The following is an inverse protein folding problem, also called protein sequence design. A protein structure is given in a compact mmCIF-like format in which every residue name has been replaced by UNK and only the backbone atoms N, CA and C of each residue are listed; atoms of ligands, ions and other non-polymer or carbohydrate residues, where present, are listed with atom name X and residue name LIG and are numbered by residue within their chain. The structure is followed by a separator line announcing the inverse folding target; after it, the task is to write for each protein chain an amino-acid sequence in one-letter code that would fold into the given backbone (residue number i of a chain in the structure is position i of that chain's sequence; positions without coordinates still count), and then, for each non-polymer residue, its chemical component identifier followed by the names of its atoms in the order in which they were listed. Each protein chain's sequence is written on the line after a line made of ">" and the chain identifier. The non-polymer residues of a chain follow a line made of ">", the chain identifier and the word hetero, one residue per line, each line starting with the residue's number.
data_IF_286709445174
#
_entry.id   IF_286709445174
#
_cell.length_a   1.000
_cell.length_b   1.000
_cell.length_c   1.000
_cell.angle_alpha   90.00
_cell.angle_beta   90.00
_cell.angle_gamma   90.00
#
_symmetry.space_group_name_H-M   'P 1'
#
loop_
_entity.id
_entity.type
_entity.pdbx_description
1 polymer ?
#
# COMPACT_ATOMS: atom_id res chain seq x y z
N UNK A 1 10.52 -7.61 5.18
CA UNK A 1 10.65 -6.82 3.80
C UNK A 1 11.61 -5.90 4.04
N UNK A 2 11.45 -4.49 4.80
CA UNK A 2 12.36 -3.08 4.60
C UNK A 2 13.97 -3.79 4.48
N UNK A 3 14.76 -4.87 5.25
CA UNK A 3 15.65 -4.91 4.86
C UNK A 3 16.38 -5.80 3.67
N UNK A 4 14.67 -5.91 3.09
CA UNK A 4 15.56 -6.71 1.55
C UNK A 4 15.75 -7.85 1.87
N UNK A 5 15.37 -8.84 2.62
CA UNK A 5 15.60 -10.21 3.14
C UNK A 5 14.20 -11.00 2.96
N UNK A 6 14.05 -11.26 1.79
CA UNK A 6 12.87 -11.48 0.60
C UNK A 6 12.75 -13.12 1.15
N UNK A 7 14.15 -13.89 1.18
CA UNK A 7 14.69 -15.64 1.64
C UNK A 7 13.73 -15.53 3.65
N UNK A 8 14.29 -14.66 4.19
CA UNK A 8 13.67 -14.49 5.45
C UNK A 8 12.51 -14.87 5.52
N UNK A 9 11.83 -13.81 5.20
CA UNK A 9 10.32 -13.47 4.78
C UNK A 9 9.64 -14.56 4.54
N UNK A 10 9.85 -15.35 3.53
CA UNK A 10 9.60 -16.52 2.74
C UNK A 10 9.38 -17.40 3.72
N UNK A 11 10.57 -18.09 4.33
CA UNK A 11 11.20 -18.84 5.46
C UNK A 11 10.05 -18.91 6.83
N UNK A 12 10.09 -17.41 7.35
CA UNK A 12 8.75 -16.89 8.24
C UNK A 12 7.18 -17.38 7.58
N UNK A 13 7.00 -16.92 6.53
CA UNK A 13 5.63 -17.22 5.89
C UNK A 13 5.64 -18.67 5.60
N UNK A 14 6.14 -19.74 5.40
CA UNK A 14 6.07 -20.93 5.49
C UNK A 14 6.41 -21.56 6.47
N UNK A 15 6.87 -21.31 7.66
CA UNK A 15 6.81 -22.10 9.18
C UNK A 15 5.63 -21.69 9.62
N UNK A 16 5.23 -20.18 9.45
CA UNK A 16 3.80 -20.23 10.32
C UNK A 16 2.38 -21.17 9.54
N UNK A 17 1.91 -21.87 11.10
CA UNK A 17 0.60 -22.16 10.84
C UNK A 17 -0.41 -21.55 10.33
N UNK A 18 -0.05 -19.65 10.80
CA UNK A 18 -1.14 -19.37 10.88
C UNK A 18 -1.85 -18.86 9.00
N UNK A 19 -3.21 -18.61 9.17
CA UNK A 19 -3.90 -18.76 8.05
C UNK A 19 -3.96 -16.97 7.67
N UNK A 20 -4.25 -17.12 8.97
CA UNK A 20 -4.50 -15.10 8.81
C UNK A 20 -3.80 -14.19 9.85
N UNK A 21 -3.13 -12.93 9.04
CA UNK A 21 -2.34 -12.55 9.82
C UNK A 21 -3.22 -10.84 9.62
N UNK A 22 -3.51 -11.02 10.88
CA UNK A 22 -3.95 -8.86 11.90
C UNK A 22 -2.91 -8.41 11.07
N UNK A 23 -2.42 -7.87 10.14
CA UNK A 23 -1.64 -6.38 9.54
C UNK A 23 -2.41 -4.93 9.19
N UNK A 24 -3.22 -5.02 8.75
CA UNK A 24 -4.02 -4.38 8.55
C UNK A 24 -5.26 -3.86 9.71
N UNK A 25 -6.00 -2.37 9.94
CA UNK A 25 -6.98 -2.02 11.01
C UNK A 25 -8.01 -3.13 10.22
N UNK A 26 -8.50 -3.22 9.17
CA UNK A 26 -9.55 -3.49 8.71
C UNK A 26 -9.74 -5.51 8.73
N UNK A 27 -9.27 -5.70 9.90
CA UNK A 27 -9.16 -6.87 10.01
C UNK A 27 -8.15 -8.02 9.57
N UNK A 28 -8.10 -9.11 9.56
CA UNK A 28 -7.34 -9.87 9.30
C UNK A 28 -7.16 -10.60 7.64
N UNK A 29 -6.04 -10.36 7.71
CA UNK A 29 -5.41 -10.77 5.58
C UNK A 29 -4.95 -12.03 5.71
N UNK A 30 -5.62 -12.88 4.94
CA UNK A 30 -5.20 -14.20 3.90
C UNK A 30 -3.17 -13.79 4.31
N UNK A 31 -2.88 -14.96 4.84
CA UNK A 31 -1.46 -14.86 4.94
C UNK A 31 -0.75 -15.39 3.07
N UNK A 32 -1.44 -15.65 2.30
CA UNK A 32 -1.08 -16.06 0.71
C UNK A 32 -0.94 -14.77 0.22
N UNK A 33 -1.77 -13.47 0.44
CA UNK A 33 -1.42 -12.37 0.14
C UNK A 33 0.04 -11.96 0.25
N UNK A 34 0.78 -12.12 1.45
CA UNK A 34 1.91 -11.61 2.09
C UNK A 34 3.02 -12.66 1.49
N UNK A 35 2.48 -14.15 0.98
CA UNK A 35 3.53 -14.82 0.22
C UNK A 35 3.44 -14.61 -1.27
N UNK A 36 2.25 -13.73 -1.85
CA UNK A 36 2.24 -12.98 -3.12
C UNK A 36 3.09 -12.01 -2.69
N UNK A 37 3.31 -10.99 -2.14
CA UNK A 37 3.71 -9.45 -1.72
C UNK A 37 5.66 -9.52 -1.92
N UNK A 38 5.79 -11.36 -0.95
CA UNK A 38 6.91 -11.63 -1.43
C UNK A 38 7.76 -12.11 -2.67
N UNK A 39 7.33 -12.69 -3.51
CA UNK A 39 7.23 -12.93 -4.63
C UNK A 39 7.21 -11.85 -5.44
N UNK A 40 6.31 -10.52 -5.46
CA UNK A 40 6.27 -9.69 -5.97
C UNK A 40 7.74 -8.57 -6.28
N UNK A 41 7.95 -8.97 -4.24
CA UNK A 41 9.07 -7.74 -3.98
C UNK A 41 10.57 -8.12 -4.73
N UNK A 42 10.57 -9.54 -5.55
CA UNK A 42 11.71 -9.99 -5.37
C UNK A 42 11.66 -10.34 -7.12
N UNK A 43 10.58 -9.63 -7.98
CA UNK A 43 10.40 -9.25 -9.74
C UNK A 43 9.76 -10.64 -9.86
N UNK A 44 9.23 -11.76 -9.08
CA UNK A 44 8.45 -13.18 -9.59
C UNK A 44 7.42 -12.63 -9.84
N UNK A 45 6.76 -12.08 -11.02
CA UNK A 45 5.59 -11.76 -11.09
C UNK A 45 4.68 -12.53 -11.33
N UNK A 46 5.37 -14.08 -11.62
CA UNK A 46 4.20 -15.19 -12.16
C UNK A 46 3.52 -15.79 -11.10
N UNK A 47 4.62 -15.98 -10.11
CA UNK A 47 4.22 -16.45 -8.81
C UNK A 47 3.19 -15.39 -8.01
N UNK A 48 3.77 -14.41 -8.25
CA UNK A 48 2.80 -13.05 -7.72
C UNK A 48 1.27 -13.41 -7.91
N UNK A 49 1.27 -13.10 -9.45
CA UNK A 49 -0.36 -13.02 -9.65
C UNK A 49 -1.09 -14.54 -9.62
N UNK A 50 -0.71 -15.60 -9.65
CA UNK A 50 -1.20 -16.77 -8.68
C UNK A 50 -1.60 -16.89 -7.55
N UNK A 51 -0.49 -16.05 -6.58
CA UNK A 51 -0.91 -15.89 -5.33
C UNK A 51 -1.84 -15.26 -4.28
N UNK A 52 -1.98 -14.08 -5.68
CA UNK A 52 -2.80 -12.93 -5.50
C UNK A 52 -4.05 -13.23 -5.99
N UNK A 53 -4.21 -14.08 -7.13
CA UNK A 53 -5.79 -14.26 -7.90
C UNK A 53 -6.42 -15.37 -6.45
N UNK A 54 -5.69 -16.48 -6.20
CA UNK A 54 -5.83 -17.21 -4.83
C UNK A 54 -6.75 -15.96 -3.64
N UNK A 55 -5.67 -15.00 -3.35
CA UNK A 55 -6.02 -13.88 -2.27
C UNK A 55 -7.13 -13.06 -2.33
N UNK A 56 -7.82 -12.79 -3.62
CA UNK A 56 -8.92 -12.14 -4.20
C UNK A 56 -10.07 -12.00 -3.93
N UNK A 57 -11.05 -13.44 -3.96
CA UNK A 57 -12.11 -13.60 -3.19
C UNK A 57 -12.46 -13.32 -1.91
N UNK A 58 -11.23 -13.10 -0.55
CA UNK A 58 -11.13 -12.64 0.58
C UNK A 58 -11.37 -11.29 0.76
N UNK A 59 -10.43 -10.54 -0.15
CA UNK A 59 -10.58 -9.28 -0.14
C UNK A 59 -12.05 -8.78 -0.39
N UNK A 60 -12.64 -9.25 -1.92
CA UNK A 60 -13.81 -8.97 -2.36
C UNK A 60 -14.96 -8.85 -1.51
N UNK A 61 -14.87 -10.47 -0.83
CA UNK A 61 -15.52 -10.54 0.51
C UNK A 61 -15.57 -9.81 1.67
N UNK A 62 -15.03 -9.08 1.79
CA UNK A 62 -14.18 -8.09 3.05
C UNK A 62 -15.18 -7.14 3.01
N UNK A 63 -15.15 -6.56 1.10
CA UNK A 63 -15.48 -5.08 0.72
C UNK A 63 -17.20 -5.64 0.92
N UNK A 64 -17.83 -6.58 0.40
CA UNK A 64 -19.25 -7.33 0.06
C UNK A 64 -19.64 -7.09 1.95
N UNK A 65 -19.08 -7.39 2.60
CA UNK A 65 -19.39 -7.68 4.09
C UNK A 65 -19.84 -6.54 4.42
N UNK A 66 -19.28 -5.47 4.56
CA UNK A 66 -18.77 -4.02 5.00
C UNK A 66 -18.39 -3.05 4.00
N UNK A 67 -19.64 -2.54 3.03
CA UNK A 67 -19.27 -1.78 1.79
C UNK A 67 -18.87 -0.24 2.05
N UNK A 68 -18.88 0.37 3.27
CA UNK A 68 -19.09 1.42 3.95
C UNK A 68 -17.64 1.35 5.02
N UNK A 69 -17.07 0.60 4.51
CA UNK A 69 -15.55 0.45 5.19
C UNK A 69 -14.51 0.99 4.32
N UNK A 70 -14.04 1.75 4.93
CA UNK A 70 -13.07 2.68 4.13
C UNK A 70 -11.34 2.08 3.60
N UNK A 71 -11.01 1.42 4.89
CA UNK A 71 -9.96 0.41 5.12
C UNK A 71 -10.14 -0.77 4.65
N UNK A 72 -11.05 -1.33 4.07
CA UNK A 72 -11.40 -2.47 3.18
C UNK A 72 -11.81 -2.07 1.93
N UNK A 73 -12.01 -1.02 1.44
CA UNK A 73 -11.70 -0.40 -0.13
C UNK A 73 -10.40 -0.25 -0.54
N UNK A 74 -9.78 0.50 0.61
CA UNK A 74 -8.22 0.51 0.59
C UNK A 74 -7.28 -0.07 0.23
N UNK A 75 -7.78 -1.51 1.07
CA UNK A 75 -6.45 -2.66 0.79
C UNK A 75 -7.58 -3.50 -0.04
N UNK A 76 -8.34 -3.76 -0.57
CA UNK A 76 -8.69 -4.05 -1.96
C UNK A 76 -8.04 -3.55 -3.40
N UNK A 77 -8.26 -2.20 -3.08
CA UNK A 77 -7.30 -1.21 -4.19
C UNK A 77 -5.79 -2.12 -4.57
N UNK A 78 -5.08 -1.50 -3.22
CA UNK A 78 -3.76 -2.14 -3.01
C UNK A 78 -3.57 -3.60 -3.97
N UNK A 79 -4.93 -4.75 -3.13
CA UNK A 79 -4.47 -6.07 -3.75
C UNK A 79 -4.50 -5.88 -6.24
N UNK A 80 -5.63 -4.95 -6.03
CA UNK A 80 -5.61 -4.97 -6.90
C UNK A 80 -4.50 -3.78 -7.92
N UNK A 81 -3.88 -2.82 -7.57
CA UNK A 81 -2.60 -2.06 -8.11
C UNK A 81 -1.32 -3.29 -7.63
N UNK A 82 -1.22 -4.51 -6.89
CA UNK A 82 -0.59 -5.13 -6.76
C UNK A 82 -0.67 -6.44 -8.22
N UNK A 83 -2.07 -6.50 -8.76
CA UNK A 83 -2.37 -7.17 -9.42
C UNK A 83 -2.44 -6.66 -10.72
N UNK A 84 -1.81 -5.40 -10.90
CA UNK A 84 -1.70 -4.10 -12.31
C UNK A 84 -3.66 -4.24 -12.59
N UNK A 85 -4.08 -4.30 -12.17
CA UNK A 85 -5.71 -4.14 -12.40
C UNK A 85 -5.99 -2.77 -12.33
N UNK A 86 -5.61 -1.76 -13.15
CA UNK A 86 -5.35 -0.07 -12.94
C UNK A 86 -6.83 0.46 -12.36
N UNK A 87 -7.71 0.40 -13.13
CA UNK A 87 -9.27 0.88 -13.12
C UNK A 87 -9.65 0.18 -12.21
N UNK A 88 -10.06 -0.84 -11.47
CA UNK A 88 -10.43 -1.20 -10.08
C UNK A 88 -9.35 -1.13 -8.83
N UNK A 89 -8.41 -0.69 -8.95
CA UNK A 89 -7.28 -0.46 -8.06
C UNK A 89 -7.45 1.13 -7.67
N UNK A 90 -8.12 1.83 -8.81
CA UNK A 90 -8.06 3.61 -8.80
C UNK A 90 -9.83 4.01 -8.18
N UNK A 91 -10.30 2.97 -8.60
CA UNK A 91 -11.68 3.10 -8.39
C UNK A 91 -11.78 2.80 -6.88
N UNK A 92 -11.38 1.16 -6.12
CA UNK A 92 -11.20 1.14 -4.76
C UNK A 92 -10.64 2.08 -4.00
N UNK A 93 -9.62 2.63 -4.18
CA UNK A 93 -8.84 3.73 -3.63
C UNK A 93 -9.29 5.11 -3.66
N UNK A 94 -9.95 5.47 -4.62
CA UNK A 94 -11.08 7.00 -4.54
C UNK A 94 -11.82 6.36 -3.43
N UNK A 95 -12.51 5.43 -3.81
CA UNK A 95 -13.91 5.40 -2.73
C UNK A 95 -13.40 4.82 -1.34
N UNK A 96 -12.31 4.38 -0.76
CA UNK A 96 -11.64 4.80 0.39
C UNK A 96 -11.53 6.48 0.99
N UNK A 97 -11.25 7.18 0.12
CA UNK A 97 -10.76 8.44 0.46
C UNK A 97 -12.34 9.05 0.46
N UNK A 98 -13.27 8.91 0.03
CA UNK A 98 -14.44 8.76 -0.21
C UNK A 98 -15.39 9.04 0.93
N UNK A 99 -15.47 7.58 1.06
CA UNK A 99 -15.88 7.12 2.80
C UNK A 99 -14.98 8.07 4.14
N UNK A 100 -14.06 7.80 4.03
CA UNK A 100 -13.13 9.23 5.25
C UNK A 100 -12.27 9.36 4.40
N UNK A 101 -13.00 11.12 4.32
CA UNK A 101 -11.72 12.29 4.14
C UNK A 101 -11.22 13.05 4.70
N UNK A 102 -9.94 13.18 4.55
CA UNK A 102 -9.47 14.01 5.67
C UNK A 102 -10.14 15.14 6.38
N UNK A 103 -10.94 15.79 5.84
CA UNK A 103 -12.17 16.89 6.34
C UNK A 103 -13.02 16.15 7.12
N UNK A 104 -12.73 14.69 7.14
CA UNK A 104 -13.92 14.14 8.34
C UNK A 104 -13.07 13.80 9.85
N UNK A 105 -11.96 13.26 8.90
CA UNK A 105 -10.84 12.58 10.33
C UNK A 105 -9.03 12.46 9.51
N UNK A 106 -8.65 13.71 9.83
CA UNK A 106 -7.03 14.02 9.31
C UNK A 106 -6.58 13.21 9.48
N UNK A 107 -6.33 12.34 10.67
CA UNK A 107 -5.61 10.92 11.15
C UNK A 107 -5.72 9.89 10.07
N UNK A 108 -6.99 9.38 10.27
CA UNK A 108 -6.92 8.29 9.17
C UNK A 108 -7.51 8.10 7.57
N UNK A 109 -7.76 9.92 7.52
CA UNK A 109 -8.08 9.90 6.18
C UNK A 109 -6.88 10.13 5.73
N UNK A 110 -5.56 10.47 6.15
CA UNK A 110 -4.08 11.12 6.15
C UNK A 110 -3.80 9.49 5.40
N UNK A 111 -4.29 8.44 6.04
CA UNK A 111 -3.72 7.35 5.65
C UNK A 111 -4.53 6.54 4.42
N UNK A 112 -5.81 6.88 4.26
CA UNK A 112 -6.41 6.14 2.60
C UNK A 112 -5.87 7.16 1.91
N UNK A 113 -5.48 8.22 2.11
CA UNK A 113 -4.65 8.76 0.99
C UNK A 113 -3.50 8.46 0.76
N UNK A 114 -2.70 7.85 1.30
CA UNK A 114 -1.47 7.47 1.46
C UNK A 114 -1.57 6.09 0.61
N UNK A 115 -2.27 5.34 0.91
CA UNK A 115 -3.25 4.10 0.33
C UNK A 115 -3.30 4.45 -1.61
N UNK A 116 -4.19 5.79 -1.76
CA UNK A 116 -4.22 5.76 -2.79
C UNK A 116 -2.88 6.44 -3.88
N UNK A 117 -2.16 7.08 -2.90
CA UNK A 117 -0.67 7.08 -4.06
C UNK A 117 0.13 5.96 -3.94
N UNK A 118 -0.07 4.84 -3.08
CA UNK A 118 0.76 3.67 -3.38
C UNK A 118 0.11 3.23 -4.60
N UNK A 119 -1.42 3.31 -4.78
CA UNK A 119 -2.21 2.71 -5.95
C UNK A 119 -1.70 3.52 -7.27
N UNK A 120 -1.48 4.62 -7.01
CA UNK A 120 -1.46 5.56 -8.44
C UNK A 120 0.22 4.74 -8.48
N UNK A 121 0.94 4.90 -7.67
CA UNK A 121 2.52 4.51 -8.04
C UNK A 121 2.13 3.41 -8.67
N UNK A 122 2.02 2.32 -8.20
CA UNK A 122 1.72 0.66 -8.77
C UNK A 122 1.28 0.44 -10.01
N UNK A 123 0.28 1.45 -10.11
CA UNK A 123 -0.34 1.30 -11.76
C UNK A 123 -0.03 2.33 -12.66
N UNK A 124 1.30 2.90 -12.38
CA UNK A 124 1.85 4.20 -13.33
C UNK A 124 1.25 4.98 -13.61
N UNK A 125 0.36 5.29 -12.99
CA UNK A 125 -0.08 7.27 -13.03
C UNK A 125 0.72 7.98 -11.70
N UNK A 126 1.84 8.33 -12.60
CA UNK A 126 2.94 9.06 -11.30
C UNK A 126 2.40 10.31 -11.18
N UNK A 127 1.66 10.75 -12.69
CA UNK A 127 0.77 12.40 -12.42
C UNK A 127 0.29 12.48 -10.97
N UNK A 128 -0.68 11.30 -11.10
CA UNK A 128 -1.43 11.84 -9.89
C UNK A 128 -0.64 11.13 -8.38
N UNK A 129 0.14 10.60 -8.60
CA UNK A 129 0.99 9.86 -7.44
C UNK A 129 1.92 11.43 -6.56
N UNK A 130 2.55 11.96 -7.59
CA UNK A 130 3.44 12.83 -7.09
C UNK A 130 2.74 14.06 -6.57
N UNK A 131 1.93 14.63 -6.91
CA UNK A 131 0.77 16.19 -5.88
C UNK A 131 0.49 15.27 -4.79
N UNK A 132 -0.25 14.15 -4.87
CA UNK A 132 -0.77 13.65 -3.64
C UNK A 132 0.60 13.04 -2.33
N UNK A 133 2.15 12.28 -2.80
CA UNK A 133 3.13 12.24 -2.31
C UNK A 133 3.67 13.80 -1.97
N UNK A 134 3.60 14.58 -2.38
CA UNK A 134 4.33 16.07 -1.75
C UNK A 134 3.11 16.58 -0.58
N UNK A 135 2.06 16.65 -1.14
CA UNK A 135 1.62 16.62 -0.05
C UNK A 135 1.31 16.37 1.24
N UNK A 136 0.80 14.58 0.97
CA UNK A 136 1.48 13.89 2.61
C UNK A 136 2.69 14.23 3.25
N UNK A 137 3.54 14.74 2.10
CA UNK A 137 5.15 14.40 3.07
C UNK A 137 5.06 15.97 4.25
N UNK A 138 4.31 17.00 3.88
CA UNK A 138 4.12 18.58 3.85
C UNK A 138 2.90 18.26 5.45
N UNK A 139 1.85 17.39 4.99
CA UNK A 139 1.13 17.36 6.70
C UNK A 139 1.09 16.39 7.57
N UNK A 140 1.21 17.25 8.64
CA UNK A 140 1.46 16.27 10.12
C UNK A 140 0.27 14.51 9.74
N UNK A 141 0.31 13.56 9.09
CA UNK A 141 -0.10 12.54 9.48
C UNK A 141 -0.64 11.56 10.53
N UNK A 142 -1.04 10.94 10.58
CA UNK A 142 -0.85 9.71 11.59
C UNK A 142 0.51 8.96 10.84
N UNK A 143 1.34 8.66 11.65
CA UNK A 143 2.49 7.81 11.38
C UNK A 143 2.05 5.84 12.13
N UNK A 144 1.75 5.33 12.02
CA UNK A 144 1.11 4.01 11.78
C UNK A 144 2.32 2.97 12.00
N UNK A 145 3.15 2.20 12.11
CA UNK A 145 3.50 1.00 11.99
C UNK A 145 3.00 -0.12 10.99
N UNK A 146 1.72 -0.37 11.37
CA UNK A 146 0.86 -0.93 10.87
C UNK A 146 0.36 -0.94 9.38
N UNK A 147 -0.02 0.71 9.00
CA UNK A 147 -0.70 0.92 8.32
C UNK A 147 0.69 2.07 6.88
N UNK A 148 -0.12 2.07 5.64
CA UNK A 148 1.00 3.16 5.00
C UNK A 148 0.51 4.55 5.26
N UNK A 149 1.76 4.85 6.09
CA UNK A 149 2.10 5.83 6.49
C UNK A 149 2.81 6.63 5.12
N UNK A 150 3.04 7.96 5.03
CA UNK A 150 4.21 8.78 3.97
C UNK A 150 4.92 9.08 4.99
N UNK A 151 6.56 8.75 5.07
CA UNK A 151 7.15 9.30 5.39
C UNK A 151 8.45 9.22 4.33
N UNK A 152 9.69 10.10 4.49
CA UNK A 152 10.54 9.86 3.45
C UNK A 152 11.05 8.82 3.77
N UNK A 153 11.49 8.26 4.92
CA UNK A 153 11.67 6.76 5.18
C UNK A 153 10.79 5.38 4.41
N UNK A 154 9.63 5.89 4.31
CA UNK A 154 8.77 4.65 3.62
C UNK A 154 9.50 4.64 2.12
N UNK A 155 9.44 5.56 2.02
CA UNK A 155 9.32 5.98 0.41
C UNK A 155 10.92 5.55 0.29
N UNK A 156 12.09 5.54 0.53
CA UNK A 156 13.38 5.50 0.46
C UNK A 156 13.45 3.80 0.76
N UNK A 157 13.05 3.31 1.60
CA UNK A 157 12.95 1.76 2.12
C UNK A 157 11.80 0.62 1.52
N UNK A 158 10.97 1.37 1.65
CA UNK A 158 9.47 -0.21 1.36
C UNK A 158 9.88 -0.39 0.09
N UNK A 159 9.50 -1.14 -0.53
CA UNK A 159 9.67 -2.24 -1.79
C UNK A 159 8.91 -1.76 -2.80
N UNK A 160 7.35 -1.41 -1.66
CA UNK A 160 6.15 -0.58 -2.07
C UNK A 160 6.18 0.10 -3.31
N UNK A 161 7.31 1.34 -3.06
CA UNK A 161 7.49 2.33 -4.12
C UNK A 161 8.58 2.59 -4.57
N UNK A 162 9.14 0.92 -5.14
CA UNK A 162 10.15 0.47 -5.95
C UNK A 162 9.78 1.08 -7.63
N UNK A 163 8.72 1.17 -7.94
CA UNK A 163 8.36 1.32 -9.71
C UNK A 163 8.35 2.98 -9.68
N UNK A 164 8.32 3.84 -8.54
CA UNK A 164 8.58 5.73 -8.87
C UNK A 164 10.14 6.38 -8.65
N UNK A 165 10.60 5.55 -7.86
CA UNK A 165 12.27 5.82 -7.45
C UNK A 165 13.37 6.27 -7.92
N UNK A 166 12.56 5.94 -9.65
CA UNK A 166 13.86 6.06 -10.66
C UNK A 166 13.02 7.64 -11.51
N UNK A 167 11.76 8.25 -10.83
CA UNK A 167 11.37 9.58 -11.35
C UNK A 167 11.67 10.83 -10.94
N UNK A 168 12.88 11.65 -11.71
CA UNK A 168 13.43 12.61 -10.96
C UNK A 168 12.32 13.91 -10.35
N UNK A 169 11.32 13.81 -10.53
CA UNK A 169 10.09 14.57 -9.56
C UNK A 169 10.16 14.01 -8.31
N UNK A 170 10.05 12.82 -7.90
CA UNK A 170 10.34 11.94 -6.91
C UNK A 170 11.72 11.90 -6.22
N UNK A 171 12.73 12.01 -6.78
CA UNK A 171 14.00 12.10 -6.03
C UNK A 171 14.23 13.68 -5.62
N UNK A 172 13.56 14.67 -5.90
CA UNK A 172 13.88 15.93 -5.94
C UNK A 172 12.45 16.13 -4.46
N UNK A 173 11.28 15.02 -4.56
CA UNK A 173 10.85 15.66 -3.36
C UNK A 173 11.77 15.15 -2.05
N UNK A 174 12.15 14.27 -2.81
CA UNK A 174 12.78 13.40 -1.31
C UNK A 174 14.10 14.05 -0.53
N UNK A 175 14.88 14.89 -1.72
CA UNK A 175 16.02 15.85 -1.03
C UNK A 175 15.56 17.17 -0.64
N UNK A 176 14.38 17.74 -0.65
CA UNK A 176 13.81 18.71 -0.42
C UNK A 176 12.92 18.72 0.78
N UNK A 177 13.00 17.61 1.24
CA UNK A 177 11.23 17.28 2.47
C UNK A 177 12.52 16.87 3.75
N UNK A 178 13.83 16.82 3.41
CA UNK A 178 14.83 16.69 4.82
C UNK A 178 14.52 17.57 5.79
N UNK A 179 14.33 17.34 6.74
CA UNK A 179 14.06 18.57 8.32
C UNK A 179 15.57 19.40 7.90
N UNK A 180 15.22 20.94 7.79
CA UNK A 180 16.33 21.43 8.33
C UNK A 180 17.06 21.17 9.67
N UNK A 181 18.36 21.16 9.51
CA UNK A 181 18.79 20.92 11.08
C UNK A 181 18.47 22.03 11.85
N UNK A 182 17.79 21.87 13.09
CA UNK A 182 17.89 22.42 14.38
C UNK A 182 18.86 22.66 15.21
#
# INVERSE_FOLDING_TARGET
>A
MLRRDYAAARTVLQNSSVKQISYTNAGTTPKIFFEACVYLAQGDTVNAQKFFELARPAFEASVKEAPASAERHAILGWLYAFMGRKDDAIREGRRAVELLPESKDALDGSILNAYLALIYVRVEEKDLALPLIERLLKTAGAVDSADYSITVNDLKYRWEWDPIRDDPRFQKLIVETKPRAR
#
